data_IF_622874598544
#
_entry.id   IF_622874598544
#
_cell.length_a   1.000
_cell.length_b   1.000
_cell.length_c   1.000
_cell.angle_alpha   90.00
_cell.angle_beta   90.00
_cell.angle_gamma   90.00
#
_symmetry.space_group_name_H-M   'P 1'
#
loop_
_entity.id
_entity.type
_entity.pdbx_description
1 polymer ?
#
# COMPACT_ATOMS: atom_id res chain seq x y z
N UNK A 1 6.85 32.24 -5.73
CA UNK A 1 5.88 31.35 -6.33
C UNK A 1 4.90 30.94 -5.46
N UNK A 2 3.49 31.13 -6.41
CA UNK A 2 2.37 30.92 -5.41
C UNK A 2 2.36 29.32 -4.68
N UNK A 3 2.00 29.15 -3.19
CA UNK A 3 1.84 28.04 -2.43
C UNK A 3 -0.02 28.41 -2.28
N UNK A 4 0.12 28.04 -3.51
CA UNK A 4 -1.67 28.13 -3.65
C UNK A 4 -2.36 26.88 -3.17
N UNK A 5 -3.24 26.72 -2.66
CA UNK A 5 -4.74 25.69 -1.82
C UNK A 5 -3.63 24.74 -0.98
N UNK A 6 -4.73 25.08 0.33
CA UNK A 6 -5.26 24.30 1.48
C UNK A 6 -6.07 22.77 0.35
N UNK A 7 -5.08 21.89 0.33
CA UNK A 7 -5.57 20.35 -0.58
C UNK A 7 -6.17 19.81 0.60
N UNK A 8 -7.41 20.14 1.19
CA UNK A 8 -8.32 18.94 1.87
C UNK A 8 -9.26 18.55 0.82
N UNK A 9 -8.64 17.77 -0.06
CA UNK A 9 -9.42 17.36 -1.33
C UNK A 9 -9.52 16.20 -1.64
N UNK A 10 -10.43 15.20 -1.87
CA UNK A 10 -10.09 13.15 -2.65
C UNK A 10 -9.29 13.40 -3.37
N UNK A 11 -8.09 12.62 -3.08
CA UNK A 11 -7.62 12.14 -4.83
C UNK A 11 -8.14 11.64 -5.74
N UNK A 12 -7.95 12.19 -6.84
CA UNK A 12 -8.12 11.09 -8.35
C UNK A 12 -8.05 9.92 -8.53
N UNK A 13 -8.73 9.37 -9.06
CA UNK A 13 -8.24 7.81 -9.44
C UNK A 13 -6.71 7.96 -10.74
N UNK A 14 -6.43 9.20 -11.32
CA UNK A 14 -5.32 9.06 -11.35
C UNK A 14 -3.92 9.59 -10.83
N UNK A 15 -4.30 10.22 -9.32
CA UNK A 15 -3.48 10.45 -8.44
C UNK A 15 -3.27 9.08 -8.03
N UNK A 16 -4.10 8.32 -7.53
CA UNK A 16 -4.43 7.30 -7.13
C UNK A 16 -3.69 6.37 -7.56
N UNK A 17 -3.87 6.22 -9.30
CA UNK A 17 -2.68 5.02 -10.22
C UNK A 17 -1.20 5.53 -9.66
N UNK A 18 -0.95 6.43 -9.75
CA UNK A 18 0.59 7.42 -10.15
C UNK A 18 1.07 7.28 -8.97
N UNK A 19 0.28 6.99 -7.55
CA UNK A 19 0.62 6.90 -6.07
C UNK A 19 1.39 5.50 -6.65
N UNK A 20 0.40 4.59 -6.64
CA UNK A 20 0.96 3.16 -6.35
C UNK A 20 1.27 2.52 -7.61
N UNK A 21 1.65 3.21 -8.45
CA UNK A 21 2.84 3.08 -9.48
C UNK A 21 4.18 3.09 -8.65
N UNK A 22 4.33 4.16 -7.95
CA UNK A 22 5.51 4.44 -7.59
C UNK A 22 5.69 4.09 -6.08
N UNK A 23 4.60 3.52 -5.07
CA UNK A 23 4.70 2.38 -4.45
C UNK A 23 5.29 1.38 -4.82
N UNK A 24 4.86 0.34 -5.70
CA UNK A 24 5.42 -0.87 -6.54
C UNK A 24 7.08 -0.09 -6.83
N UNK A 25 6.76 0.76 -7.73
CA UNK A 25 8.56 0.89 -8.15
C UNK A 25 9.44 1.29 -7.15
N UNK A 26 8.97 1.66 -5.60
CA UNK A 26 10.22 1.68 -4.58
C UNK A 26 9.94 0.25 -3.52
N UNK A 27 9.08 -0.14 -4.02
CA UNK A 27 8.79 -2.01 -2.53
C UNK A 27 8.85 -2.74 -4.06
N UNK A 28 9.33 -3.14 -4.76
CA UNK A 28 10.59 -3.98 -5.74
C UNK A 28 11.40 -4.51 -5.21
N UNK A 29 12.43 -3.98 -4.68
CA UNK A 29 13.39 -4.47 -3.27
C UNK A 29 12.88 -5.18 -2.88
N UNK A 30 12.14 -4.59 -1.85
CA UNK A 30 11.76 -5.18 -0.67
C UNK A 30 10.58 -6.04 -1.08
N UNK A 31 9.53 -6.67 -1.93
CA UNK A 31 8.75 -7.14 -2.64
C UNK A 31 9.95 -8.85 -2.98
N UNK A 32 11.35 -8.62 -3.96
CA UNK A 32 11.56 -9.73 -4.22
C UNK A 32 12.65 -9.66 -3.03
N UNK A 33 12.80 -9.48 -2.19
CA UNK A 33 13.60 -10.13 -0.80
C UNK A 33 12.80 -10.80 0.60
N UNK A 34 11.27 -10.73 0.28
CA UNK A 34 10.17 -11.39 0.31
C UNK A 34 9.61 -12.01 -0.25
N UNK A 35 10.46 -12.27 -1.39
CA UNK A 35 9.79 -13.61 -2.26
C UNK A 35 8.40 -13.52 -2.90
N UNK A 36 8.00 -12.23 -2.71
CA UNK A 36 6.45 -12.66 -3.02
C UNK A 36 6.14 -13.04 -4.39
N UNK A 37 5.45 -13.30 -5.26
CA UNK A 37 4.97 -13.46 -6.60
C UNK A 37 4.64 -12.43 -7.15
N UNK A 38 4.58 -11.84 -8.40
CA UNK A 38 3.93 -10.84 -9.15
C UNK A 38 2.72 -10.87 -9.34
N UNK A 39 1.49 -11.96 -9.03
CA UNK A 39 0.42 -12.23 -8.41
C UNK A 39 0.02 -11.34 -6.89
N UNK A 40 1.14 -12.00 -6.21
CA UNK A 40 0.22 -11.16 -5.12
C UNK A 40 0.96 -9.81 -5.03
N UNK A 41 2.09 -9.43 -5.73
CA UNK A 41 2.37 -7.79 -5.47
C UNK A 41 1.17 -7.40 -6.43
N UNK A 42 0.49 -7.97 -7.44
CA UNK A 42 -0.84 -7.00 -8.60
C UNK A 42 -2.08 -7.26 -7.51
N UNK A 43 -2.20 -8.49 -6.56
CA UNK A 43 -3.40 -8.41 -5.60
C UNK A 43 -3.32 -7.11 -4.76
N UNK A 44 -2.04 -6.99 -4.08
CA UNK A 44 -1.61 -5.77 -3.66
C UNK A 44 -2.20 -4.55 -3.69
N UNK A 45 -1.07 -4.43 -4.95
CA UNK A 45 -1.17 -3.21 -5.93
C UNK A 45 -3.47 -2.86 -6.50
N UNK A 46 -3.99 -3.53 -6.51
CA UNK A 46 -5.17 -3.84 -6.66
C UNK A 46 -6.26 -3.60 -5.49
N UNK A 47 -5.71 -3.84 -4.34
CA UNK A 47 -6.37 -3.53 -3.21
C UNK A 47 -6.13 -2.27 -3.00
N UNK A 48 -5.47 -1.86 -3.02
CA UNK A 48 -4.57 -0.17 -2.56
C UNK A 48 -4.91 0.58 -3.72
N UNK A 49 -5.37 0.58 -4.75
CA UNK A 49 -6.29 1.54 -5.86
C UNK A 49 -7.69 1.03 -5.45
N UNK A 50 -8.26 0.04 -5.33
CA UNK A 50 -9.64 0.47 -4.93
C UNK A 50 -9.58 0.62 -3.50
N UNK A 51 -8.92 1.01 -2.89
CA UNK A 51 -9.49 1.41 -1.40
C UNK A 51 -8.77 2.84 -1.85
N UNK A 52 -8.12 3.29 -2.19
CA UNK A 52 -7.68 4.78 -2.46
C UNK A 52 -8.72 5.79 -3.29
N UNK A 53 -9.31 5.01 -4.34
CA UNK A 53 -10.55 5.54 -5.06
C UNK A 53 -11.54 5.64 -4.36
N UNK A 54 -12.09 4.29 -3.66
CA UNK A 54 -13.37 4.19 -3.10
C UNK A 54 -13.86 4.46 -1.78
N UNK A 55 -12.97 4.75 -0.99
CA UNK A 55 -12.85 5.52 0.07
C UNK A 55 -11.90 6.81 0.17
N UNK A 56 -12.20 7.03 -1.53
CA UNK A 56 -11.87 8.82 -0.86
C UNK A 56 -10.45 9.36 -0.33
N UNK A 57 -8.69 8.21 -0.68
CA UNK A 57 -8.57 9.28 0.54
C UNK A 57 -7.99 10.00 0.30
N UNK A 58 -7.21 11.22 0.98
CA UNK A 58 -6.86 12.44 1.48
C UNK A 58 -5.82 12.25 0.33
N UNK A 59 -6.23 13.58 -0.60
CA UNK A 59 -5.47 14.06 -1.72
C UNK A 59 -3.70 14.38 -0.62
N UNK A 60 -3.32 14.58 0.03
CA UNK A 60 -2.30 15.17 0.89
C UNK A 60 -1.65 13.43 0.76
N UNK A 61 -2.10 12.77 1.91
CA UNK A 61 -1.86 10.95 1.57
C UNK A 61 -1.40 10.74 0.17
N UNK A 62 -2.42 10.36 -0.51
CA UNK A 62 -1.53 10.06 -2.09
C UNK A 62 -0.37 11.37 -2.71
N UNK A 63 -0.15 12.25 -2.65
CA UNK A 63 0.58 12.98 -2.89
C UNK A 63 1.54 12.43 -2.19
N UNK A 64 1.74 12.13 -0.91
CA UNK A 64 2.90 11.64 -0.15
C UNK A 64 2.94 10.16 -0.73
N UNK A 65 2.42 9.23 -0.99
CA UNK A 65 2.82 8.00 -1.75
C UNK A 65 3.20 7.69 -3.04
N UNK A 66 2.77 9.02 -3.82
CA UNK A 66 3.49 9.44 -5.19
C UNK A 66 5.21 10.08 -5.02
N UNK A 67 5.26 10.85 -3.84
CA UNK A 67 6.60 10.86 -3.49
C UNK A 67 7.57 10.56 -2.62
N UNK A 68 6.98 9.43 -1.82
CA UNK A 68 7.68 7.98 -1.39
C UNK A 68 9.12 7.71 -2.11
N UNK A 69 10.15 7.31 -1.07
CA UNK A 69 11.38 7.11 -2.59
C UNK A 69 11.84 5.66 -1.38
N UNK A 70 11.04 5.46 -0.40
CA UNK A 70 11.06 4.13 0.42
C UNK A 70 9.89 2.94 1.03
N UNK A 71 9.45 2.15 1.09
CA UNK A 71 8.50 1.59 2.02
C UNK A 71 8.58 1.85 3.40
N UNK A 72 9.62 2.49 4.31
CA UNK A 72 9.22 3.08 5.48
C UNK A 72 8.10 4.38 4.81
N UNK A 73 8.76 5.33 4.23
CA UNK A 73 7.99 6.48 3.77
C UNK A 73 6.84 5.90 3.14
N UNK A 74 6.47 5.06 2.59
CA UNK A 74 4.99 4.55 2.22
C UNK A 74 4.37 4.71 3.37
N UNK A 75 4.87 3.79 4.61
CA UNK A 75 4.03 3.65 5.64
C UNK A 75 3.25 4.87 6.16
N UNK A 76 4.60 5.59 6.59
CA UNK A 76 4.61 6.99 6.93
C UNK A 76 3.61 7.81 6.26
N UNK A 77 3.26 7.80 5.11
CA UNK A 77 2.26 8.14 4.19
C UNK A 77 1.03 7.81 4.67
N UNK A 78 1.05 6.54 4.71
CA UNK A 78 -0.08 5.71 5.33
C UNK A 78 -0.96 6.06 6.23
N UNK A 79 -0.49 6.62 7.29
CA UNK A 79 -0.65 7.33 8.37
C UNK A 79 -1.35 8.11 8.75
N UNK A 80 -1.21 9.31 7.66
CA UNK A 80 -2.40 10.62 7.03
C UNK A 80 -3.76 9.54 7.25
N UNK A 81 -4.03 8.44 6.23
CA UNK A 81 -5.64 7.96 6.55
C UNK A 81 -6.33 7.80 8.11
N UNK A 82 -7.87 8.04 7.68
CA UNK A 82 -8.44 7.49 8.61
C UNK A 82 -8.33 6.58 9.14
N UNK A 83 -8.81 6.49 10.58
CA UNK A 83 -8.52 5.11 11.30
C UNK A 83 -8.96 4.06 10.44
N UNK A 84 -10.44 4.23 10.27
CA UNK A 84 -11.01 3.08 9.72
C UNK A 84 -10.75 2.98 8.56
N UNK A 85 -10.32 3.76 7.76
CA UNK A 85 -9.39 3.46 6.21
C UNK A 85 -8.67 2.92 6.46
N UNK A 86 -7.62 3.16 7.30
CA UNK A 86 -6.11 2.22 7.03
C UNK A 86 -6.51 0.83 8.18
N UNK A 87 -7.31 0.61 8.65
CA UNK A 87 -7.24 -0.54 9.08
C UNK A 87 -8.41 -1.53 7.99
N UNK A 88 -9.28 -1.03 7.59
CA UNK A 88 -9.90 -1.95 6.56
C UNK A 88 -8.64 -2.36 5.29
N UNK A 89 -8.41 -0.78 4.92
CA UNK A 89 -7.33 -1.20 3.70
C UNK A 89 -6.18 -2.54 4.22
N UNK A 90 -5.58 -2.44 5.67
CA UNK A 90 -4.48 -3.42 6.00
C UNK A 90 -5.20 -4.90 6.19
N UNK A 91 -6.57 -5.11 6.65
CA UNK A 91 -7.41 -6.42 6.78
C UNK A 91 -7.36 -7.18 5.01
N UNK A 92 -7.67 -6.27 4.11
CA UNK A 92 -7.33 -6.71 3.18
C UNK A 92 -6.05 -6.95 2.52
N UNK A 93 -5.37 -6.14 2.40
CA UNK A 93 -4.39 -6.57 2.24
C UNK A 93 -3.55 -7.92 2.87
N UNK A 94 -3.71 -7.74 4.18
CA UNK A 94 -3.30 -8.95 5.30
C UNK A 94 -3.67 -10.45 4.59
N UNK A 95 -5.09 -10.34 4.07
CA UNK A 95 -5.67 -11.55 3.57
C UNK A 95 -5.42 -11.98 2.11
N UNK A 96 -5.05 -10.58 1.67
CA UNK A 96 -4.16 -11.25 -0.03
C UNK A 96 -3.15 -11.85 -0.15
N UNK A 97 -1.52 -11.41 0.93
CA UNK A 97 -0.68 -12.34 1.78
C UNK A 97 -0.81 -13.65 1.47
N UNK A 98 -0.18 -14.63 0.92
CA UNK A 98 -0.30 -15.73 1.04
C UNK A 98 0.13 -15.84 2.63
N UNK A 99 -0.49 -17.07 3.41
CA UNK A 99 -0.47 -17.13 4.32
C UNK A 99 0.83 -17.75 4.70
N UNK A 100 1.86 -17.46 5.62
CA UNK A 100 3.32 -17.80 5.31
C UNK A 100 3.39 -19.36 5.29
N UNK A 101 4.06 -19.80 4.83
CA UNK A 101 4.21 -21.39 4.87
C UNK A 101 4.22 -21.71 6.30
N UNK A 102 3.36 -22.38 6.57
CA UNK A 102 3.49 -23.19 8.17
C UNK A 102 4.73 -23.77 8.40
N UNK A 103 5.90 -23.47 9.25
CA UNK A 103 6.72 -24.45 9.19
C UNK A 103 6.61 -24.93 9.31
N UNK A 104 7.60 -26.58 8.52
CA UNK A 104 6.85 -27.59 8.75
C UNK A 104 6.86 -28.29 9.83
N UNK A 105 5.79 -29.24 10.60
CA UNK A 105 5.49 -29.32 11.90
C UNK A 105 6.98 -29.87 12.12
N UNK A 106 7.62 -29.73 12.99
CA UNK A 106 8.89 -30.52 13.67
C UNK A 106 8.62 -31.81 13.68
N UNK A 107 9.06 -32.46 12.65
CA UNK A 107 8.63 -34.34 11.99
C UNK A 107 9.61 -34.61 13.63
N UNK A 108 8.85 -35.01 14.69
CA UNK A 108 9.78 -35.23 15.86
C UNK A 108 8.83 -35.43 16.79
N UNK A 109 8.04 -36.85 16.78
CA UNK A 109 8.25 -37.41 18.23
C UNK A 109 7.80 -39.04 17.93
N UNK A 110 8.86 -39.76 17.94
CA UNK A 110 8.82 -41.03 18.46
C UNK A 110 7.97 -42.01 17.91
#
# INVERSE_FOLDING_TARGET
>A
MAMAACGGGKASTDDCAKAIENTNAVSRDEIKKMNLSDETTSKLTSITLKHCTADKWDTKVVKCLSAAKSNEETLKCTDGLAAEQKLTWQNDMAAALPKAPVPPEPTGSA
#
